data_IF_837156491794
#
_entry.id   IF_837156491794
#
_cell.length_a   1.000
_cell.length_b   1.000
_cell.length_c   1.000
_cell.angle_alpha   90.00
_cell.angle_beta   90.00
_cell.angle_gamma   90.00
#
_symmetry.space_group_name_H-M   'P 1'
#
loop_
_entity.id
_entity.type
_entity.pdbx_description
1 polymer ?
#
# COMPACT_ATOMS: atom_id res chain seq x y z
N UNK A 1 -33.82 28.93 -15.73
CA UNK A 1 -32.71 29.65 -15.48
C UNK A 1 -32.93 29.78 -14.14
N UNK A 2 -32.21 28.80 -13.39
CA UNK A 2 -31.87 29.85 -11.51
C UNK A 2 -30.66 29.89 -11.69
N UNK A 3 -30.63 31.25 -10.96
CA UNK A 3 -29.17 31.82 -10.56
C UNK A 3 -28.44 31.35 -9.88
N UNK A 4 -27.47 30.73 -10.49
CA UNK A 4 -26.04 30.23 -9.83
C UNK A 4 -25.59 30.99 -8.35
N UNK A 5 -25.52 31.03 -7.47
CA UNK A 5 -24.99 31.13 -6.51
C UNK A 5 -23.39 30.76 -5.53
N UNK A 6 -22.66 31.14 -7.11
CA UNK A 6 -21.06 30.46 -7.15
C UNK A 6 -20.53 31.57 -5.66
N UNK A 7 -20.53 33.07 -5.54
CA UNK A 7 -20.20 34.05 -5.00
C UNK A 7 -19.90 33.68 -3.56
N UNK A 8 -20.34 32.59 -2.78
CA UNK A 8 -19.74 32.22 -1.50
C UNK A 8 -18.78 31.57 -0.67
N UNK A 9 -18.38 31.30 -1.94
CA UNK A 9 -17.43 29.90 -1.74
C UNK A 9 -16.00 30.02 -1.91
N UNK A 10 -15.48 31.36 -3.22
CA UNK A 10 -14.24 31.80 -3.18
C UNK A 10 -14.18 32.70 -2.24
N UNK A 11 -14.82 33.22 -1.49
CA UNK A 11 -14.21 35.03 -0.79
C UNK A 11 -13.99 34.30 0.64
N UNK A 12 -14.25 33.36 1.13
CA UNK A 12 -14.01 32.95 2.68
C UNK A 12 -13.03 32.79 2.89
N UNK A 13 -11.98 32.18 1.62
CA UNK A 13 -11.11 31.24 1.92
C UNK A 13 -9.46 32.44 2.41
N UNK A 14 -9.84 33.47 1.89
CA UNK A 14 -8.46 34.83 1.92
C UNK A 14 -8.49 35.60 2.84
N UNK A 15 -9.23 35.24 4.09
CA UNK A 15 -9.41 36.44 4.90
C UNK A 15 -9.61 35.62 6.03
N UNK A 16 -8.64 35.46 6.42
CA UNK A 16 -7.98 34.83 7.90
C UNK A 16 -6.69 35.99 8.28
N UNK A 17 -6.18 36.82 8.66
CA UNK A 17 -5.74 37.37 8.83
C UNK A 17 -6.42 38.36 9.82
N UNK A 18 -5.61 38.91 11.55
CA UNK A 18 -5.74 39.50 12.48
C UNK A 18 -7.32 39.27 13.31
N UNK A 19 -6.62 38.53 14.33
CA UNK A 19 -7.56 38.03 15.62
C UNK A 19 -6.77 39.32 16.85
N UNK A 20 -7.66 40.22 17.03
CA UNK A 20 -6.35 41.21 17.87
C UNK A 20 -6.34 40.30 19.30
N UNK A 21 -4.97 40.58 19.59
CA UNK A 21 -4.33 39.84 20.90
C UNK A 21 -4.97 40.69 21.94
N UNK A 22 -5.74 39.40 22.72
CA UNK A 22 -5.90 40.23 24.63
C UNK A 22 -4.94 39.80 25.35
N UNK A 23 -3.86 40.77 25.57
CA UNK A 23 -2.88 40.48 26.99
C UNK A 23 -3.83 40.18 28.22
N UNK A 24 -3.30 38.81 28.44
CA UNK A 24 -3.94 38.47 29.88
C UNK A 24 -3.11 38.51 30.66
N UNK A 25 -3.46 39.71 31.81
CA UNK A 25 -2.89 40.28 33.04
C UNK A 25 -2.51 39.12 33.87
N UNK A 26 -1.28 38.39 33.39
CA UNK A 26 -0.61 37.25 34.49
C UNK A 26 -0.26 37.94 35.96
N UNK A 27 -1.57 38.17 36.66
CA UNK A 27 -1.43 38.51 38.08
C UNK A 27 -0.96 37.39 39.00
N UNK A 28 0.53 36.63 38.90
CA UNK A 28 0.89 35.75 39.99
C UNK A 28 1.18 36.42 41.32
N UNK A 29 0.23 35.47 42.49
CA UNK A 29 0.15 36.02 43.59
C UNK A 29 1.63 35.70 44.38
N UNK A 30 2.42 35.35 43.56
CA UNK A 30 3.82 35.00 44.34
C UNK A 30 4.39 36.00 43.41
N UNK A 31 4.75 37.11 43.39
CA UNK A 31 6.02 38.28 43.14
C UNK A 31 7.30 38.41 43.53
N UNK A 32 8.28 38.38 43.25
CA UNK A 32 9.51 38.51 43.63
C UNK A 32 9.64 39.84 44.17
N UNK A 33 8.95 40.97 42.93
CA UNK A 33 8.78 42.38 43.19
C UNK A 33 9.19 43.00 44.69
N UNK A 34 8.42 42.94 45.80
CA UNK A 34 8.05 43.30 46.49
C UNK A 34 9.38 43.20 47.49
N UNK A 35 10.12 41.59 47.73
CA UNK A 35 11.17 41.27 47.75
C UNK A 35 12.55 41.75 47.62
N UNK A 36 12.22 41.93 45.97
CA UNK A 36 13.50 42.68 45.43
C UNK A 36 13.55 44.06 45.81
N UNK A 37 12.42 45.00 46.09
CA UNK A 37 12.80 46.51 46.56
C UNK A 37 12.80 46.49 47.99
N UNK A 38 12.42 45.61 48.43
CA UNK A 38 13.54 45.53 50.00
C UNK A 38 14.35 45.09 50.07
N UNK A 39 15.44 44.28 49.39
CA UNK A 39 16.55 44.15 49.23
C UNK A 39 17.25 45.36 48.65
N UNK A 40 16.39 45.95 47.37
CA UNK A 40 17.59 47.32 47.13
C UNK A 40 17.13 48.79 48.11
N UNK A 41 16.29 48.73 49.00
CA UNK A 41 15.84 49.43 49.97
C UNK A 41 16.95 49.23 51.32
N UNK A 42 17.15 47.79 51.70
CA UNK A 42 17.97 47.89 52.44
C UNK A 42 19.70 47.97 51.90
N UNK A 43 20.09 48.12 50.93
CA UNK A 43 21.37 47.81 49.72
C UNK A 43 21.63 49.17 50.16
N UNK A 44 20.47 50.32 49.60
CA UNK A 44 20.66 51.70 49.92
C UNK A 44 20.91 51.80 50.75
N UNK A 45 20.16 52.10 51.83
CA UNK A 45 20.38 52.07 53.57
C UNK A 45 22.34 51.62 53.89
N UNK A 46 22.50 50.92 53.52
CA UNK A 46 23.81 50.07 53.62
C UNK A 46 24.59 51.00 53.29
N UNK A 47 24.51 51.94 51.56
CA UNK A 47 25.51 52.46 50.94
C UNK A 47 25.51 53.68 51.74
N UNK A 48 24.41 54.41 52.53
CA UNK A 48 24.70 55.74 52.61
C UNK A 48 25.68 55.70 54.19
N UNK A 49 25.34 54.64 54.42
CA UNK A 49 26.70 53.85 56.14
C UNK A 49 28.12 53.62 55.81
N UNK A 50 27.78 53.13 54.58
CA UNK A 50 29.62 52.67 53.58
C UNK A 50 30.82 53.58 53.95
N UNK A 51 30.68 54.66 53.83
CA UNK A 51 31.83 55.30 53.78
C UNK A 51 32.17 55.79 55.20
N UNK A 52 31.45 55.24 56.26
CA UNK A 52 32.95 55.06 57.23
C UNK A 52 32.83 54.06 57.78
N UNK A 53 32.79 52.82 57.54
CA UNK A 53 33.45 51.26 58.40
C UNK A 53 33.55 50.30 56.66
N UNK A 54 34.97 50.04 57.10
CA UNK A 54 35.86 49.20 56.01
C UNK A 54 35.70 47.88 55.66
N UNK A 55 34.29 47.26 56.52
CA UNK A 55 33.62 46.03 55.97
C UNK A 55 32.55 46.23 54.92
N UNK A 56 32.14 47.20 55.67
CA UNK A 56 30.83 47.66 54.83
C UNK A 56 30.89 47.85 52.87
N UNK A 57 32.43 48.43 52.95
CA UNK A 57 33.27 48.94 52.00
C UNK A 57 33.20 47.85 50.80
N UNK A 58 33.43 46.71 51.16
CA UNK A 58 33.57 45.46 50.45
C UNK A 58 32.53 44.51 50.50
N UNK A 59 31.78 44.80 51.66
CA UNK A 59 30.09 44.11 51.20
C UNK A 59 28.84 44.42 50.83
N UNK A 60 28.72 45.78 50.47
CA UNK A 60 28.16 46.39 49.78
C UNK A 60 28.26 45.64 47.80
N UNK A 61 29.36 45.90 47.61
CA UNK A 61 29.08 45.77 46.18
C UNK A 61 28.90 44.26 46.00
N UNK A 62 29.35 43.40 47.01
CA UNK A 62 29.21 41.50 46.68
C UNK A 62 27.79 41.91 47.19
N UNK A 63 26.89 42.21 47.58
CA UNK A 63 24.87 42.34 47.81
C UNK A 63 24.85 42.99 46.57
N UNK A 64 25.46 44.00 45.85
CA UNK A 64 24.89 44.82 44.74
C UNK A 64 24.93 43.67 43.57
N UNK A 65 25.93 43.17 43.24
CA UNK A 65 26.26 42.17 42.10
C UNK A 65 25.41 40.56 42.67
N UNK A 66 25.11 40.20 43.69
CA UNK A 66 24.22 39.23 44.08
C UNK A 66 22.59 39.57 44.00
N UNK A 67 22.24 40.99 44.15
CA UNK A 67 21.22 41.58 43.69
C UNK A 67 20.53 41.34 42.13
N UNK A 68 21.59 42.44 41.76
CA UNK A 68 21.82 42.06 39.99
C UNK A 68 21.74 40.87 39.26
N UNK A 69 22.25 39.64 40.19
CA UNK A 69 21.90 38.37 39.50
C UNK A 69 20.66 37.65 39.70
N UNK A 70 20.06 38.25 41.23
CA UNK A 70 18.89 37.31 41.01
C UNK A 70 17.86 38.20 40.30
N UNK A 71 18.05 39.60 39.86
CA UNK A 71 17.32 40.60 39.48
C UNK A 71 17.20 39.77 37.20
N UNK A 72 18.72 39.34 37.41
CA UNK A 72 18.77 38.90 35.99
C UNK A 72 17.94 37.50 35.74
N UNK A 73 18.45 36.56 36.76
CA UNK A 73 17.75 35.32 36.77
C UNK A 73 16.22 35.36 36.93
N UNK A 74 15.60 36.39 37.54
CA UNK A 74 13.79 36.50 38.13
C UNK A 74 13.42 36.94 36.37
N UNK A 75 14.25 38.18 35.25
CA UNK A 75 13.88 38.46 33.81
C UNK A 75 14.17 37.15 33.09
N UNK A 76 15.11 36.21 33.13
CA UNK A 76 15.07 35.42 32.55
C UNK A 76 13.86 34.35 32.89
N UNK A 77 13.48 34.18 33.89
CA UNK A 77 12.42 33.07 34.44
C UNK A 77 11.13 33.79 33.69
N UNK A 78 10.86 35.55 33.59
CA UNK A 78 9.70 36.11 33.33
C UNK A 78 9.82 35.90 31.44
N UNK A 79 10.75 36.22 31.10
CA UNK A 79 10.92 36.12 29.62
C UNK A 79 10.85 34.12 29.43
N UNK A 80 11.17 33.43 29.67
CA UNK A 80 10.80 32.25 29.82
C UNK A 80 9.92 31.50 29.91
N UNK A 81 8.85 32.48 30.50
CA UNK A 81 7.32 32.14 31.09
C UNK A 81 6.71 32.96 29.74
N UNK A 82 6.99 33.94 29.37
CA UNK A 82 6.38 34.25 28.10
C UNK A 82 6.67 33.95 27.03
N UNK A 83 7.75 33.47 26.73
CA UNK A 83 7.89 32.37 25.55
C UNK A 83 7.01 31.02 25.49
N UNK A 84 6.75 30.60 26.38
CA UNK A 84 6.06 29.19 26.81
C UNK A 84 4.57 29.72 26.77
N UNK A 85 4.48 30.93 27.17
CA UNK A 85 2.59 31.54 26.88
C UNK A 85 2.49 31.44 25.41
N UNK A 86 3.40 32.55 24.81
CA UNK A 86 2.96 32.86 23.49
C UNK A 86 3.48 31.79 22.49
N UNK A 87 4.19 30.61 22.46
CA UNK A 87 4.34 28.90 21.55
C UNK A 87 3.08 28.37 22.06
N UNK A 88 2.33 28.14 23.34
CA UNK A 88 0.96 27.42 23.52
C UNK A 88 -0.03 28.66 22.78
N UNK A 89 0.32 29.70 22.82
CA UNK A 89 -1.24 30.45 22.23
C UNK A 89 -1.22 29.97 21.13
N UNK A 90 0.14 30.06 20.47
CA UNK A 90 0.22 30.20 19.43
C UNK A 90 0.05 28.41 18.73
N UNK A 91 0.57 27.48 19.34
CA UNK A 91 -0.13 26.45 19.07
C UNK A 91 -1.61 25.83 19.39
N UNK A 92 -2.45 26.70 20.45
CA UNK A 92 -4.04 26.55 20.44
C UNK A 92 -4.89 27.30 18.94
N UNK A 93 -4.27 28.46 18.75
CA UNK A 93 -4.52 29.45 17.35
C UNK A 93 -4.29 28.59 16.01
N UNK A 94 -3.03 28.14 16.01
CA UNK A 94 -2.90 26.92 14.86
C UNK A 94 -3.83 26.02 14.65
N UNK A 95 -3.58 24.98 15.95
CA UNK A 95 -5.25 23.62 15.92
C UNK A 95 -6.27 24.48 16.09
N UNK A 96 -7.02 25.68 16.34
CA UNK A 96 -8.42 26.17 16.22
C UNK A 96 -8.51 26.76 15.16
N UNK A 97 -7.83 27.40 13.68
CA UNK A 97 -7.32 27.43 12.27
C UNK A 97 -7.84 26.26 11.31
N UNK A 98 -7.03 25.11 11.77
CA UNK A 98 -6.90 23.75 11.24
C UNK A 98 -8.41 23.51 11.36
N UNK A 99 -9.25 23.18 12.75
CA UNK A 99 -10.51 22.86 13.32
C UNK A 99 -11.45 23.59 12.24
N UNK A 100 -11.16 24.75 12.18
CA UNK A 100 -12.28 25.45 11.37
C UNK A 100 -12.45 25.38 9.79
N UNK A 101 -10.26 25.01 9.31
CA UNK A 101 -10.35 24.99 7.75
C UNK A 101 -11.11 23.48 7.65
N UNK A 102 -10.85 22.45 8.33
CA UNK A 102 -11.75 21.23 8.41
C UNK A 102 -12.93 21.08 8.79
N UNK A 103 -13.64 21.38 9.45
CA UNK A 103 -15.35 21.98 9.48
C UNK A 103 -15.48 22.40 8.27
N UNK A 104 -15.43 23.75 7.84
CA UNK A 104 -16.07 23.87 6.84
C UNK A 104 -15.39 23.24 5.51
N UNK A 105 -14.22 22.86 5.21
CA UNK A 105 -14.08 21.37 3.89
C UNK A 105 -14.87 20.56 3.89
N UNK A 106 -15.06 19.65 5.59
CA UNK A 106 -16.12 18.85 5.79
C UNK A 106 -17.60 19.22 5.48
N UNK A 107 -17.59 20.66 5.43
CA UNK A 107 -19.37 20.83 5.37
C UNK A 107 -19.56 21.08 3.77
N UNK A 108 -18.60 21.68 3.48
CA UNK A 108 -18.88 21.47 1.40
C UNK A 108 -18.47 20.43 0.84
N UNK A 109 -18.15 19.09 1.70
CA UNK A 109 -17.90 18.07 1.10
C UNK A 109 -19.22 16.86 0.50
N UNK A 110 -20.46 17.58 1.16
CA UNK A 110 -21.69 17.06 0.97
C UNK A 110 -21.95 18.11 -0.50
N UNK A 111 -22.44 18.88 -0.49
CA UNK A 111 -22.19 19.87 -1.60
C UNK A 111 -21.43 20.11 -2.88
N UNK A 112 -19.86 19.92 -2.64
CA UNK A 112 -19.27 19.62 -3.79
C UNK A 112 -19.95 18.17 -4.28
N UNK A 113 -20.13 16.68 -3.45
CA UNK A 113 -20.70 15.58 -4.41
C UNK A 113 -21.97 16.06 -4.75
N UNK A 114 -23.17 16.66 -4.37
CA UNK A 114 -24.14 17.41 -5.01
C UNK A 114 -24.10 17.75 -6.04
N UNK A 115 -22.92 18.04 -6.31
CA UNK A 115 -22.49 19.67 -7.39
C UNK A 115 -22.31 18.63 -8.37
N UNK A 116 -21.07 17.78 -8.23
CA UNK A 116 -20.63 16.99 -9.30
C UNK A 116 -21.82 15.87 -9.94
N UNK A 117 -22.53 15.27 -9.12
CA UNK A 117 -23.53 14.83 -9.43
C UNK A 117 -24.60 15.45 -10.35
N UNK A 118 -24.80 16.24 -10.26
CA UNK A 118 -25.59 17.27 -11.07
C UNK A 118 -25.17 17.52 -12.33
N UNK A 119 -24.04 17.73 -12.39
CA UNK A 119 -23.00 18.41 -13.77
C UNK A 119 -23.14 16.96 -14.37
N UNK A 120 -23.00 15.99 -13.75
CA UNK A 120 -22.87 14.55 -14.58
C UNK A 120 -24.30 14.18 -14.98
N UNK A 121 -25.12 14.52 -14.53
CA UNK A 121 -26.23 14.50 -15.17
C UNK A 121 -27.13 15.37 -15.94
N UNK A 122 -26.60 16.76 -15.75
CA UNK A 122 -27.02 17.74 -16.74
C UNK A 122 -26.12 17.52 -17.96
N UNK A 123 -24.60 17.46 -18.04
CA UNK A 123 -24.23 17.43 -19.16
C UNK A 123 -23.66 15.77 -19.23
N UNK A 124 -24.70 15.26 -20.36
CA UNK A 124 -24.04 13.63 -20.46
C UNK A 124 -22.65 13.28 -20.83
N UNK A 125 -21.71 14.45 -21.83
CA UNK A 125 -20.93 14.45 -22.60
C UNK A 125 -19.83 14.56 -21.16
N UNK A 126 -19.88 15.72 -20.58
CA UNK A 126 -19.27 15.35 -19.54
C UNK A 126 -18.67 13.84 -18.75
N UNK A 127 -20.01 12.87 -18.58
CA UNK A 127 -19.78 12.01 -17.90
C UNK A 127 -19.36 10.78 -19.02
N UNK A 128 -19.54 11.07 -20.29
CA UNK A 128 -18.80 9.98 -21.32
C UNK A 128 -17.39 10.35 -21.17
N UNK A 129 -16.90 11.43 -21.16
CA UNK A 129 -15.15 11.68 -20.79
C UNK A 129 -14.99 11.19 -19.70
N UNK A 130 -15.28 11.66 -18.38
CA UNK A 130 -15.21 10.82 -17.12
C UNK A 130 -14.91 9.58 -17.46
N UNK A 131 -15.94 8.59 -17.54
CA UNK A 131 -15.73 7.11 -17.68
C UNK A 131 -14.79 6.33 -18.52
N UNK A 132 -14.54 7.51 -20.26
CA UNK A 132 -13.40 7.19 -20.98
C UNK A 132 -12.34 7.19 -20.40
N UNK A 133 -12.01 8.35 -19.50
CA UNK A 133 -11.22 8.29 -18.48
C UNK A 133 -10.50 7.66 -17.94
N UNK A 134 -11.29 7.30 -17.01
CA UNK A 134 -11.45 6.01 -16.05
C UNK A 134 -10.77 4.94 -16.75
N UNK A 135 -11.38 4.27 -18.01
CA UNK A 135 -11.11 3.42 -18.66
C UNK A 135 -9.89 3.57 -19.36
N UNK A 136 -9.59 4.25 -19.93
CA UNK A 136 -8.38 4.78 -20.26
C UNK A 136 -6.95 4.50 -19.39
N UNK A 137 -7.20 5.28 -17.78
CA UNK A 137 -6.32 4.97 -16.59
C UNK A 137 -6.22 3.10 -16.47
N UNK A 138 -7.57 2.44 -16.57
CA UNK A 138 -6.83 0.98 -16.18
C UNK A 138 -6.30 0.23 -17.57
N UNK A 139 -6.40 0.79 -18.37
CA UNK A 139 -5.88 0.22 -19.54
C UNK A 139 -4.64 0.38 -19.36
N UNK A 140 -4.08 1.59 -19.68
CA UNK A 140 -2.82 1.78 -19.31
C UNK A 140 -1.83 1.21 -18.22
N UNK A 141 -2.68 0.88 -16.86
CA UNK A 141 -2.17 0.32 -16.23
C UNK A 141 -2.13 -1.03 -16.47
N UNK A 142 -2.95 -1.52 -17.18
CA UNK A 142 -3.46 -3.11 -17.58
C UNK A 142 -1.89 -3.22 -18.67
N UNK A 143 -1.77 -2.51 -19.99
CA UNK A 143 -1.03 -2.85 -20.73
C UNK A 143 0.22 -2.35 -19.76
N UNK A 144 0.84 -1.93 -18.99
CA UNK A 144 2.13 -1.53 -18.15
C UNK A 144 2.56 -2.89 -17.53
N UNK A 145 1.49 -3.55 -16.97
CA UNK A 145 2.08 -4.82 -16.11
C UNK A 145 1.88 -5.84 -17.52
N UNK A 146 1.33 -5.96 -18.54
CA UNK A 146 1.28 -7.31 -19.75
C UNK A 146 2.80 -6.69 -20.13
N UNK A 147 3.07 -5.59 -20.44
CA UNK A 147 3.90 -5.39 -21.16
C UNK A 147 5.11 -5.51 -20.60
N UNK A 148 5.54 -5.47 -19.16
CA UNK A 148 6.27 -6.02 -17.91
C UNK A 148 6.50 -7.77 -17.79
N UNK A 149 5.56 -8.36 -18.32
CA UNK A 149 5.43 -9.55 -18.24
C UNK A 149 6.21 -10.22 -19.33
N UNK A 150 5.89 -9.53 -20.39
CA UNK A 150 6.09 -9.75 -21.78
C UNK A 150 8.00 -9.81 -21.94
N UNK A 151 8.41 -8.61 -21.18
CA UNK A 151 9.94 -8.64 -20.73
C UNK A 151 10.63 -9.11 -20.25
N UNK A 152 9.88 -9.52 -18.94
CA UNK A 152 10.34 -10.93 -18.15
C UNK A 152 10.13 -12.38 -18.70
N UNK A 153 9.30 -13.08 -19.67
CA UNK A 153 9.19 -13.80 -20.67
C UNK A 153 10.41 -13.69 -21.55
N UNK A 154 10.70 -12.78 -22.23
CA UNK A 154 11.48 -12.44 -22.92
C UNK A 154 13.28 -12.64 -22.86
N UNK A 155 13.42 -11.84 -21.08
CA UNK A 155 14.94 -12.29 -20.58
C UNK A 155 14.93 -13.65 -20.11
N UNK A 156 13.74 -14.73 -20.02
CA UNK A 156 13.33 -15.55 -19.66
C UNK A 156 13.86 -16.87 -20.46
N UNK A 157 13.54 -16.29 -21.65
CA UNK A 157 13.84 -16.88 -23.24
C UNK A 157 15.37 -16.60 -23.63
N UNK A 158 15.98 -15.22 -23.02
CA UNK A 158 17.13 -15.33 -23.64
C UNK A 158 17.75 -15.96 -23.02
N UNK A 159 17.45 -16.49 -21.51
CA UNK A 159 18.18 -16.97 -20.58
C UNK A 159 18.33 -18.42 -20.93
N UNK A 160 17.27 -19.01 -21.40
CA UNK A 160 17.18 -20.47 -22.50
C UNK A 160 18.04 -20.38 -23.54
N UNK A 161 18.68 -19.22 -24.22
CA UNK A 161 19.03 -19.42 -25.74
C UNK A 161 20.64 -19.61 -25.37
N UNK A 162 20.96 -18.98 -23.70
CA UNK A 162 22.21 -19.49 -23.47
C UNK A 162 22.34 -20.68 -22.85
N UNK A 163 21.86 -21.24 -22.37
CA UNK A 163 21.37 -22.47 -21.83
C UNK A 163 21.62 -23.18 -22.77
N UNK A 164 20.65 -23.50 -24.05
CA UNK A 164 20.43 -24.15 -25.08
C UNK A 164 22.06 -24.42 -25.52
N UNK A 165 22.82 -22.86 -26.11
CA UNK A 165 24.07 -22.89 -26.53
C UNK A 165 25.29 -23.65 -25.87
N UNK A 166 24.95 -23.41 -24.74
CA UNK A 166 25.75 -24.08 -23.47
C UNK A 166 25.91 -25.98 -24.01
N UNK A 167 24.40 -26.01 -23.50
CA UNK A 167 24.10 -27.40 -24.13
C UNK A 167 24.58 -28.23 -25.12
N UNK A 168 24.59 -27.59 -26.08
CA UNK A 168 25.12 -27.92 -27.67
C UNK A 168 26.36 -27.78 -27.48
N UNK A 169 27.42 -26.81 -26.74
CA UNK A 169 28.81 -27.13 -26.78
C UNK A 169 28.98 -28.18 -25.89
N UNK A 170 28.37 -28.69 -24.93
CA UNK A 170 28.88 -29.98 -24.23
C UNK A 170 28.38 -31.26 -25.34
N UNK A 171 27.59 -31.13 -25.85
CA UNK A 171 26.88 -32.15 -26.69
C UNK A 171 28.63 -32.51 -27.85
N UNK A 172 28.92 -31.48 -28.55
CA UNK A 172 30.33 -31.33 -29.07
C UNK A 172 31.42 -31.65 -28.19
N UNK A 173 31.83 -31.56 -27.39
CA UNK A 173 32.44 -32.17 -26.34
C UNK A 173 32.32 -33.67 -26.09
N UNK A 174 31.44 -33.84 -25.46
CA UNK A 174 30.98 -35.60 -25.50
C UNK A 174 31.56 -36.68 -26.73
N UNK A 175 30.96 -35.46 -27.99
CA UNK A 175 30.90 -36.25 -29.56
C UNK A 175 32.36 -36.55 -29.81
N UNK A 176 33.26 -35.70 -29.09
CA UNK A 176 34.53 -35.76 -29.73
C UNK A 176 35.45 -36.60 -28.80
N UNK A 177 35.07 -36.75 -27.44
CA UNK A 177 34.98 -38.14 -26.49
C UNK A 177 34.98 -39.48 -26.92
N UNK A 178 33.66 -39.13 -27.46
CA UNK A 178 33.24 -40.54 -28.01
C UNK A 178 33.83 -40.97 -29.48
N UNK A 179 34.26 -40.10 -30.48
CA UNK A 179 35.55 -40.17 -31.37
C UNK A 179 36.97 -40.75 -31.02
N UNK A 180 37.57 -40.24 -29.96
CA UNK A 180 38.29 -40.41 -29.03
C UNK A 180 38.44 -41.94 -27.98
N UNK A 181 37.56 -42.61 -27.66
CA UNK A 181 37.17 -43.85 -27.39
C UNK A 181 37.58 -44.81 -28.23
N UNK A 182 36.70 -44.32 -29.20
CA UNK A 182 35.99 -45.39 -30.36
C UNK A 182 37.48 -45.42 -30.74
N UNK A 183 38.44 -44.41 -31.53
CA UNK A 183 39.90 -44.51 -31.77
C UNK A 183 40.73 -45.48 -31.20
N UNK A 184 40.81 -45.76 -29.48
CA UNK A 184 41.32 -45.96 -29.14
C UNK A 184 41.00 -47.49 -28.78
N UNK A 185 39.51 -47.81 -28.76
CA UNK A 185 38.80 -49.40 -29.03
C UNK A 185 39.64 -49.44 -30.27
N UNK A 186 39.73 -49.18 -31.15
CA UNK A 186 39.81 -49.64 -32.65
C UNK A 186 41.67 -50.31 -32.49
N UNK A 187 42.19 -49.11 -31.95
CA UNK A 187 43.89 -49.50 -31.37
C UNK A 187 44.28 -51.07 -30.78
N UNK A 188 43.04 -50.62 -29.65
CA UNK A 188 43.37 -51.65 -29.03
C UNK A 188 42.78 -53.43 -29.61
N UNK A 189 41.70 -53.29 -30.63
CA UNK A 189 41.23 -54.12 -31.31
C UNK A 189 42.38 -54.94 -31.96
N UNK A 190 43.38 -53.69 -32.74
CA UNK A 190 44.17 -53.89 -33.60
C UNK A 190 45.54 -54.80 -32.59
N UNK A 191 45.83 -54.44 -31.75
CA UNK A 191 46.64 -54.74 -30.98
C UNK A 191 46.35 -56.80 -30.39
N UNK A 192 45.12 -56.49 -29.62
CA UNK A 192 44.51 -58.07 -29.69
C UNK A 192 44.91 -59.12 -31.02
N UNK A 193 44.40 -58.77 -32.28
CA UNK A 193 44.35 -59.47 -32.98
C UNK A 193 46.09 -59.64 -33.47
N UNK A 194 46.68 -58.67 -33.45
CA UNK A 194 48.30 -58.77 -34.11
C UNK A 194 48.96 -59.99 -32.75
N UNK A 195 48.76 -59.77 -31.27
CA UNK A 195 49.19 -60.39 -29.88
C UNK A 195 48.60 -61.75 -30.10
N UNK A 196 47.37 -61.54 -30.78
CA UNK A 196 46.87 -63.36 -31.08
C UNK A 196 47.75 -64.04 -32.29
N UNK A 197 47.60 -63.47 -33.28
CA UNK A 197 48.31 -63.84 -34.52
C UNK A 197 50.26 -64.31 -33.93
N UNK A 198 50.90 -63.72 -32.92
CA UNK A 198 52.17 -63.85 -32.44
C UNK A 198 52.11 -65.26 -31.49
N UNK A 199 50.84 -65.12 -31.01
CA UNK A 199 50.66 -66.50 -29.58
C UNK A 199 50.61 -67.59 -30.34
N UNK A 200 49.84 -67.34 -31.65
CA UNK A 200 49.56 -69.02 -32.22
C UNK A 200 51.10 -69.05 -33.23
N UNK A 201 51.97 -68.09 -33.57
CA UNK A 201 53.23 -68.46 -33.94
C UNK A 201 54.31 -69.10 -33.12
N UNK A 202 54.20 -68.83 -31.47
CA UNK A 202 54.81 -68.88 -30.64
C UNK A 202 54.57 -70.53 -30.24
N UNK A 203 53.24 -70.28 -29.97
CA UNK A 203 52.54 -71.93 -30.08
C UNK A 203 53.06 -73.00 -31.08
N UNK A 204 53.54 -72.09 -32.33
CA UNK A 204 53.91 -73.87 -33.02
C UNK A 204 54.97 -73.63 -33.42
N UNK A 205 55.75 -72.84 -32.67
CA UNK A 205 57.11 -72.98 -32.33
C UNK A 205 57.89 -73.89 -30.90
N UNK A 206 57.12 -73.63 -29.85
CA UNK A 206 57.05 -74.19 -29.04
C UNK A 206 56.54 -76.26 -29.13
N UNK A 207 55.74 -75.96 -30.19
CA UNK A 207 55.74 -77.22 -30.84
C UNK A 207 56.34 -78.47 -31.52
N UNK A 208 57.18 -77.53 -32.25
CA UNK A 208 58.41 -77.90 -33.08
C UNK A 208 59.44 -77.83 -32.34
N UNK A 209 59.72 -77.12 -31.02
CA UNK A 209 61.22 -77.46 -30.00
C UNK A 209 60.72 -78.63 -29.61
N UNK A 210 59.36 -78.73 -29.00
CA UNK A 210 59.41 -80.21 -28.04
C UNK A 210 59.37 -81.49 -29.23
N UNK A 211 59.07 -81.42 -30.25
CA UNK A 211 59.45 -82.96 -31.20
C UNK A 211 60.86 -82.45 -31.68
N UNK A 212 61.55 -81.39 -31.71
CA UNK A 212 63.42 -81.36 -31.74
C UNK A 212 63.57 -82.10 -30.51
N UNK A 213 62.91 -81.69 -29.41
CA UNK A 213 63.40 -82.30 -27.61
C UNK A 213 63.70 -83.77 -27.97
N UNK A 214 62.50 -83.60 -28.62
CA UNK A 214 62.67 -85.25 -28.39
C UNK A 214 63.23 -86.70 -29.53
N UNK A 215 63.53 -86.28 -30.59
CA UNK A 215 63.95 -86.90 -31.71
C UNK A 215 65.60 -86.90 -31.28
N UNK A 216 66.12 -85.63 -30.47
CA UNK A 216 66.91 -85.70 -29.64
C UNK A 216 67.19 -86.67 -28.54
N UNK A 217 66.41 -86.78 -27.60
CA UNK A 217 66.48 -87.80 -26.30
C UNK A 217 66.31 -89.43 -27.43
N UNK A 218 65.68 -89.68 -28.40
CA UNK A 218 65.64 -90.39 -29.11
C UNK A 218 67.03 -90.90 -29.73
N UNK A 219 67.55 -90.13 -30.16
CA UNK A 219 68.95 -90.10 -30.36
C UNK A 219 70.13 -90.21 -29.67
N UNK A 220 69.59 -89.97 -28.77
CA UNK A 220 70.83 -89.95 -27.13
C UNK A 220 70.89 -91.82 -26.96
N UNK A 221 69.81 -92.32 -26.58
CA UNK A 221 69.49 -93.84 -26.53
C UNK A 221 70.07 -94.82 -27.28
N UNK A 222 70.42 -93.91 -28.72
CA UNK A 222 70.80 -95.00 -29.67
C UNK A 222 72.45 -94.73 -29.92
N UNK A 223 72.58 -93.78 -29.12
CA UNK A 223 74.44 -93.68 -29.67
C UNK A 223 75.02 -94.08 -28.47
N UNK A 224 76.23 -94.88 -29.10
CA UNK A 224 77.16 -96.12 -28.11
C UNK A 224 78.48 -95.13 -27.88
N UNK A 225 78.67 -93.77 -28.82
CA UNK A 225 80.03 -93.31 -28.32
C UNK A 225 79.52 -91.77 -26.90
N UNK A 226 80.56 -92.00 -26.23
CA UNK A 226 80.70 -91.23 -24.33
C UNK A 226 80.35 -89.81 -25.07
N UNK A 227 81.14 -89.71 -25.83
CA UNK A 227 81.98 -88.46 -25.99
C UNK A 227 80.24 -87.35 -26.85
N UNK A 228 79.83 -88.20 -27.98
CA UNK A 228 78.57 -87.71 -28.49
C UNK A 228 77.22 -87.99 -27.66
N UNK A 229 77.70 -89.21 -26.56
CA UNK A 229 76.25 -88.51 -25.51
C UNK A 229 76.52 -87.36 -24.61
N UNK A 230 77.80 -86.58 -24.13
CA UNK A 230 77.89 -85.97 -23.75
C UNK A 230 77.39 -84.43 -24.30
N UNK A 231 77.53 -84.27 -25.28
CA UNK A 231 76.95 -83.35 -26.25
C UNK A 231 75.76 -83.29 -26.53
N UNK A 232 75.07 -84.45 -26.80
CA UNK A 232 73.24 -84.34 -26.93
C UNK A 232 72.85 -84.03 -25.54
N UNK A 233 73.18 -84.19 -24.60
CA UNK A 233 72.85 -84.14 -23.12
C UNK A 233 72.75 -82.62 -23.00
N UNK A 234 73.85 -82.12 -23.50
CA UNK A 234 74.07 -80.70 -23.53
C UNK A 234 73.66 -79.91 -24.05
N UNK A 235 72.75 -80.48 -25.38
CA UNK A 235 72.17 -79.59 -26.68
C UNK A 235 70.43 -79.63 -26.18
N UNK A 236 70.29 -80.76 -25.47
CA UNK A 236 68.63 -81.25 -24.77
C UNK A 236 68.82 -79.83 -23.29
N UNK A 237 69.67 -79.97 -22.70
CA UNK A 237 69.28 -78.79 -21.45
C UNK A 237 69.11 -77.52 -22.04
N UNK A 238 69.73 -77.31 -23.02
CA UNK A 238 69.90 -75.70 -23.78
C UNK A 238 68.43 -76.00 -24.30
N UNK A 239 68.18 -76.56 -25.07
CA UNK A 239 66.77 -76.40 -25.52
C UNK A 239 65.71 -76.69 -24.46
N UNK A 240 65.57 -77.49 -23.44
CA UNK A 240 64.74 -77.39 -22.48
C UNK A 240 64.67 -75.62 -21.75
N UNK A 241 65.53 -75.28 -21.59
CA UNK A 241 65.85 -73.77 -21.16
C UNK A 241 65.32 -72.90 -22.11
N UNK A 242 65.03 -73.22 -23.66
CA UNK A 242 64.46 -72.83 -24.41
C UNK A 242 63.24 -72.88 -24.37
N UNK A 243 62.81 -73.36 -24.42
CA UNK A 243 61.72 -74.25 -24.01
C UNK A 243 60.64 -73.40 -22.89
N UNK A 244 61.41 -73.44 -21.66
CA UNK A 244 60.60 -72.82 -20.41
C UNK A 244 60.52 -71.48 -20.54
N UNK A 245 61.74 -70.40 -21.40
CA UNK A 245 61.58 -69.26 -21.75
C UNK A 245 60.35 -69.23 -22.31
N UNK A 246 60.26 -69.61 -23.53
CA UNK A 246 59.21 -69.28 -24.25
C UNK A 246 57.50 -70.01 -23.43
N UNK A 247 57.50 -70.90 -23.17
CA UNK A 247 56.35 -71.59 -22.51
C UNK A 247 56.00 -70.13 -21.16
N UNK A 248 57.12 -69.96 -20.79
CA UNK A 248 56.76 -68.61 -19.27
C UNK A 248 56.29 -67.08 -20.51
N UNK A 249 56.41 -66.83 -21.31
CA UNK A 249 56.25 -65.85 -22.40
C UNK A 249 54.60 -65.98 -22.49
N UNK A 250 54.22 -67.71 -22.91
CA UNK A 250 52.97 -67.60 -23.18
C UNK A 250 51.38 -66.70 -22.81
N UNK A 251 51.02 -65.81 -22.86
CA UNK A 251 49.72 -65.83 -22.39
C UNK A 251 49.53 -64.75 -21.65
N UNK A 252 50.51 -63.94 -21.00
CA UNK A 252 50.53 -63.01 -20.39
C UNK A 252 50.07 -61.51 -21.12
N UNK A 253 50.99 -61.20 -22.23
CA UNK A 253 50.87 -60.25 -23.14
C UNK A 253 49.39 -60.24 -23.42
N UNK A 254 48.77 -60.95 -24.03
CA UNK A 254 47.05 -61.71 -24.62
C UNK A 254 46.49 -61.50 -23.56
N UNK A 255 46.31 -61.17 -22.49
CA UNK A 255 45.65 -61.22 -21.25
C UNK A 255 45.60 -59.68 -21.08
N UNK A 256 47.15 -58.97 -21.30
CA UNK A 256 47.01 -57.77 -21.19
C UNK A 256 46.09 -56.93 -21.73
N UNK A 257 46.94 -57.15 -23.30
CA UNK A 257 45.88 -56.64 -24.01
C UNK A 257 44.43 -56.86 -24.16
N UNK A 258 44.01 -58.38 -23.95
CA UNK A 258 42.41 -58.12 -24.07
C UNK A 258 42.00 -57.33 -22.74
N UNK A 259 42.38 -56.99 -21.71
CA UNK A 259 41.72 -56.22 -20.36
C UNK A 259 41.58 -54.77 -20.75
N UNK A 260 43.37 -54.18 -21.56
CA UNK A 260 43.03 -53.34 -21.96
C UNK A 260 41.85 -52.69 -23.65
N UNK A 261 41.36 -53.90 -23.91
CA UNK A 261 40.22 -53.87 -25.41
C UNK A 261 39.17 -53.84 -24.16
N UNK A 262 39.43 -54.20 -23.12
CA UNK A 262 37.50 -54.10 -22.09
C UNK A 262 37.81 -53.03 -21.97
N UNK A 263 38.71 -52.52 -20.93
CA UNK A 263 38.15 -51.10 -20.76
C UNK A 263 38.45 -49.87 -21.62
N UNK A 264 38.74 -50.43 -22.89
CA UNK A 264 38.37 -49.34 -23.98
C UNK A 264 36.81 -49.74 -24.73
N UNK A 265 36.53 -50.80 -24.38
CA UNK A 265 34.94 -50.90 -24.77
C UNK A 265 33.98 -50.18 -23.71
N UNK A 266 34.81 -50.10 -22.44
CA UNK A 266 33.83 -49.52 -21.47
C UNK A 266 33.68 -48.13 -21.30
N UNK A 267 34.73 -47.43 -21.72
CA UNK A 267 35.28 -46.33 -22.14
C UNK A 267 34.26 -45.64 -23.29
N UNK A 268 33.81 -46.49 -24.43
CA UNK A 268 32.94 -45.99 -25.50
C UNK A 268 31.16 -46.44 -25.18
N UNK A 269 31.23 -46.99 -24.07
CA UNK A 269 29.67 -47.11 -23.66
C UNK A 269 29.51 -46.09 -23.08
N UNK A 270 30.40 -45.27 -21.92
CA UNK A 270 30.56 -44.31 -20.98
C UNK A 270 30.53 -43.34 -21.80
N UNK A 271 30.67 -43.34 -22.72
CA UNK A 271 31.08 -41.80 -23.75
C UNK A 271 29.73 -41.89 -24.56
N UNK A 272 29.24 -42.87 -25.22
CA UNK A 272 28.37 -43.15 -25.67
C UNK A 272 26.99 -42.63 -24.84
N UNK A 273 26.63 -43.16 -23.94
CA UNK A 273 25.93 -42.63 -22.63
C UNK A 273 25.36 -41.17 -22.45
N UNK A 274 26.77 -40.93 -21.88
CA UNK A 274 27.11 -39.50 -21.98
C UNK A 274 26.83 -38.72 -23.06
N UNK A 275 26.73 -39.15 -23.86
CA UNK A 275 26.63 -37.84 -25.41
C UNK A 275 24.92 -37.98 -25.46
N UNK A 276 24.30 -39.18 -25.37
CA UNK A 276 22.95 -39.28 -25.46
C UNK A 276 21.87 -38.68 -24.38
N UNK A 277 22.54 -38.68 -23.37
CA UNK A 277 22.11 -38.01 -21.75
C UNK A 277 21.96 -36.18 -22.26
N UNK A 278 23.15 -35.74 -23.08
CA UNK A 278 23.48 -34.46 -23.38
C UNK A 278 22.31 -33.98 -24.72
N UNK A 279 22.37 -34.97 -25.51
CA UNK A 279 21.18 -34.70 -26.62
C UNK A 279 19.58 -34.37 -26.26
N UNK A 280 19.40 -35.42 -24.90
CA UNK A 280 18.08 -35.29 -24.55
C UNK A 280 17.63 -33.82 -23.64
N UNK A 281 19.33 -33.36 -23.29
CA UNK A 281 18.99 -32.11 -22.64
C UNK A 281 18.80 -30.87 -23.39
N UNK A 282 19.27 -31.35 -24.51
CA UNK A 282 19.59 -30.30 -25.44
C UNK A 282 17.94 -30.29 -26.19
N UNK A 283 17.07 -31.54 -26.35
CA UNK A 283 15.60 -31.22 -26.74
C UNK A 283 14.74 -30.65 -26.05
N UNK A 284 15.09 -31.10 -24.54
CA UNK A 284 14.30 -30.59 -23.28
C UNK A 284 14.56 -28.99 -23.52
N UNK A 285 15.73 -28.53 -23.48
CA UNK A 285 15.96 -26.75 -23.52
C UNK A 285 15.39 -26.37 -24.61
N UNK A 286 15.10 -26.78 -26.19
CA UNK A 286 14.37 -26.06 -27.46
C UNK A 286 12.95 -26.24 -26.88
N UNK A 287 12.18 -27.27 -26.39
CA UNK A 287 10.61 -27.65 -26.43
C UNK A 287 10.64 -26.37 -25.33
N UNK A 288 11.14 -26.29 -23.92
CA UNK A 288 11.03 -25.12 -23.23
C UNK A 288 11.08 -23.90 -24.23
N UNK A 289 12.13 -23.62 -25.07
CA UNK A 289 12.22 -21.94 -25.63
C UNK A 289 11.09 -22.24 -26.76
N UNK A 290 10.77 -23.22 -26.90
CA UNK A 290 9.90 -23.03 -28.14
C UNK A 290 8.30 -22.52 -27.61
N UNK A 291 7.97 -23.10 -26.66
CA UNK A 291 6.91 -22.68 -25.41
C UNK A 291 7.38 -21.07 -25.28
N UNK A 292 8.42 -21.04 -24.50
CA UNK A 292 8.28 -19.21 -24.42
C UNK A 292 7.91 -18.65 -25.78
N UNK A 293 8.43 -18.39 -26.56
CA UNK A 293 8.01 -18.38 -27.95
C UNK A 293 6.47 -17.71 -27.65
N UNK A 294 5.85 -19.04 -28.21
CA UNK A 294 4.92 -18.93 -28.00
C UNK A 294 3.92 -18.14 -27.22
N UNK A 295 4.25 -18.37 -25.82
CA UNK A 295 3.69 -17.59 -24.70
C UNK A 295 3.83 -15.82 -24.97
N UNK A 296 4.94 -15.76 -25.26
CA UNK A 296 5.46 -14.32 -25.89
C UNK A 296 4.78 -13.73 -26.81
N UNK A 297 4.45 -14.37 -27.99
CA UNK A 297 3.60 -14.10 -29.17
C UNK A 297 2.50 -13.97 -28.49
N UNK A 298 1.92 -14.28 -28.12
CA UNK A 298 0.32 -14.55 -27.69
C UNK A 298 0.27 -13.02 -26.59
N UNK A 299 1.10 -12.91 -26.00
CA UNK A 299 0.97 -11.75 -24.67
C UNK A 299 1.16 -10.66 -25.57
N UNK A 300 1.97 -10.51 -26.55
CA UNK A 300 3.04 -9.32 -27.26
C UNK A 300 0.96 -9.14 -28.23
N UNK A 301 0.17 -10.11 -28.57
CA UNK A 301 -1.16 -9.80 -29.03
C UNK A 301 -1.62 -9.53 -28.42
N UNK A 302 -1.54 -9.38 -27.34
CA UNK A 302 -3.05 -9.16 -26.47
C UNK A 302 -2.52 -8.07 -25.90
N UNK A 303 -1.01 -7.70 -25.52
CA UNK A 303 -0.83 -5.80 -25.56
C UNK A 303 -1.21 -4.74 -26.80
N UNK A 304 -1.07 -5.43 -27.97
CA UNK A 304 -1.67 -5.01 -29.35
C UNK A 304 -2.64 -4.59 -28.84
N UNK A 305 -3.81 -5.93 -29.09
CA UNK A 305 -5.32 -5.43 -28.76
C UNK A 305 -5.77 -4.60 -27.63
N UNK A 306 -5.09 -4.55 -26.21
CA UNK A 306 -5.25 -3.85 -25.43
C UNK A 306 -5.13 -2.30 -25.91
N UNK A 307 -3.91 -2.06 -26.45
CA UNK A 307 -3.42 -0.94 -26.95
C UNK A 307 -4.45 0.02 -27.93
N UNK A 308 -4.96 -0.87 -28.85
CA UNK A 308 -5.73 -0.68 -30.33
C UNK A 308 -7.30 0.12 -29.11
N UNK A 309 -7.61 -0.39 -28.19
CA UNK A 309 -8.65 -0.69 -27.29
C UNK A 309 -8.58 0.76 -26.50
N UNK A 310 -7.42 1.06 -25.99
CA UNK A 310 -7.08 2.32 -25.21
C UNK A 310 -7.27 3.82 -26.15
N UNK A 311 -6.56 3.75 -27.65
CA UNK A 311 -6.77 4.40 -28.88
C UNK A 311 -8.19 4.92 -28.72
N UNK A 312 -9.15 3.74 -29.03
CA UNK A 312 -10.07 3.83 -29.32
C UNK A 312 -10.91 4.17 -28.22
N UNK A 313 -10.68 4.20 -26.81
CA UNK A 313 -11.57 5.30 -25.85
C UNK A 313 -10.48 6.67 -25.65
N UNK A 314 -9.56 6.95 -26.05
CA UNK A 314 -8.98 8.04 -26.37
C UNK A 314 -9.52 9.19 -27.12
N UNK A 315 -9.86 8.21 -28.37
CA UNK A 315 -10.64 9.22 -29.31
C UNK A 315 -12.19 9.65 -28.64
N UNK A 316 -12.84 8.49 -27.97
CA UNK A 316 -14.18 8.55 -27.30
C UNK A 316 -13.76 9.54 -26.23
N UNK A 317 -12.83 9.71 -25.43
CA UNK A 317 -12.58 11.10 -24.56
C UNK A 317 -12.42 12.21 -25.26
N UNK A 318 -11.36 12.17 -26.38
CA UNK A 318 -11.09 13.75 -26.46
C UNK A 318 -12.66 14.23 -27.40
N UNK A 319 -13.44 13.36 -28.22
CA UNK A 319 -14.97 13.72 -28.51
C UNK A 319 -15.60 14.03 -27.60
N UNK A 320 -16.17 13.61 -26.78
CA UNK A 320 -16.69 13.90 -25.49
C UNK A 320 -16.50 15.36 -24.44
N UNK A 321 -15.17 15.33 -24.33
CA UNK A 321 -14.03 16.57 -24.00
C UNK A 321 -14.86 17.43 -24.65
N UNK A 322 -14.22 17.66 -25.91
CA UNK A 322 -14.76 18.86 -26.92
C UNK A 322 -16.08 19.09 -26.73
N UNK A 323 -16.67 18.55 -26.67
CA UNK A 323 -18.48 18.57 -26.71
C UNK A 323 -18.64 19.28 -25.14
N UNK A 324 -17.50 19.00 -24.26
CA UNK A 324 -18.32 19.58 -23.28
C UNK A 324 -17.62 21.25 -22.97
N UNK A 325 -18.99 22.07 -22.53
CA UNK A 325 -18.14 23.48 -22.40
C UNK A 325 -17.29 23.60 -20.96
N UNK A 326 -16.35 24.92 -21.90
CA UNK A 326 -14.68 24.46 -21.28
C UNK A 326 -15.67 25.67 -19.51
N UNK A 327 -16.26 26.35 -19.27
CA UNK A 327 -17.26 26.61 -18.42
C UNK A 327 -17.70 25.31 -17.53
N UNK A 328 -18.16 24.55 -17.77
CA UNK A 328 -18.63 22.96 -17.25
C UNK A 328 -17.41 22.61 -16.37
N UNK A 329 -16.12 22.77 -17.75
CA UNK A 329 -15.04 21.68 -17.29
C UNK A 329 -13.74 22.76 -16.25
N UNK A 330 -14.22 24.10 -16.40
CA UNK A 330 -13.21 25.05 -15.13
C UNK A 330 -13.89 24.94 -14.00
N UNK A 331 -15.73 24.62 -13.89
CA UNK A 331 -16.13 24.46 -12.53
C UNK A 331 -15.83 22.72 -11.60
N UNK A 332 -15.77 22.05 -12.84
CA UNK A 332 -15.43 20.59 -12.24
C UNK A 332 -14.10 20.59 -11.98
N UNK A 333 -12.92 21.39 -12.47
CA UNK A 333 -11.86 20.92 -12.20
C UNK A 333 -11.46 21.94 -10.50
N UNK A 334 -12.18 23.04 -10.59
CA UNK A 334 -12.29 23.59 -9.42
C UNK A 334 -12.86 22.97 -8.05
N UNK A 335 -14.20 22.02 -8.31
CA UNK A 335 -14.36 21.39 -7.37
C UNK A 335 -13.55 19.86 -6.94
N UNK A 336 -12.84 19.24 -7.64
CA UNK A 336 -11.73 18.46 -7.90
C UNK A 336 -10.94 18.69 -7.06
N UNK A 337 -9.94 19.89 -7.33
CA UNK A 337 -8.98 20.56 -6.22
C UNK A 337 -9.54 21.05 -4.92
N UNK A 338 -11.04 21.47 -4.87
CA UNK A 338 -11.52 21.31 -3.66
C UNK A 338 -11.38 19.91 -2.67
N UNK A 339 -12.14 18.74 -3.37
CA UNK A 339 -11.94 17.67 -2.91
C UNK A 339 -10.52 16.90 -2.44
N UNK A 340 -9.54 17.33 -3.69
CA UNK A 340 -7.96 17.27 -2.95
C UNK A 340 -7.61 18.05 -1.39
N UNK A 341 -7.88 19.13 -1.63
CA UNK A 341 -7.36 20.01 -0.57
C UNK A 341 -8.23 19.46 1.06
N UNK A 342 -9.39 18.89 0.97
CA UNK A 342 -10.71 18.25 1.76
C UNK A 342 -9.25 16.77 2.09
N UNK A 343 -8.71 15.70 1.48
CA UNK A 343 -8.28 14.73 1.33
C UNK A 343 -6.53 15.48 2.01
N UNK A 344 -6.15 15.92 1.36
CA UNK A 344 -5.11 16.69 2.63
C UNK A 344 -5.21 17.49 4.16
N UNK A 345 -5.96 17.77 3.68
CA UNK A 345 -6.96 18.05 5.84
C UNK A 345 -7.22 17.21 6.13
N UNK A 346 -7.12 16.11 5.39
CA UNK A 346 -7.88 15.32 6.32
C UNK A 346 -6.55 14.10 6.43
N UNK A 347 -5.21 14.44 6.20
CA UNK A 347 -4.19 13.38 6.44
C UNK A 347 -3.38 14.33 7.81
N UNK A 348 -3.86 15.50 7.59
CA UNK A 348 -3.14 16.40 8.40
C UNK A 348 -4.09 16.26 9.84
N UNK A 349 -5.18 16.04 9.54
CA UNK A 349 -5.62 15.80 11.32
C UNK A 349 -5.72 14.87 12.02
N UNK A 350 -5.91 14.66 13.08
CA UNK A 350 -5.58 13.92 14.38
C UNK A 350 -6.67 13.59 14.30
N UNK A 351 -6.51 12.07 14.69
CA UNK A 351 -8.19 10.43 14.64
C UNK A 351 -8.93 11.56 15.44
N UNK A 352 -8.47 12.18 16.84
CA UNK A 352 -9.33 13.02 17.63
C UNK A 352 -10.25 14.07 16.89
N UNK A 353 -9.60 15.17 16.94
CA UNK A 353 -9.85 16.44 15.93
C UNK A 353 -10.96 16.22 14.88
N UNK A 354 -10.51 15.16 13.67
CA UNK A 354 -11.87 14.31 12.92
C UNK A 354 -12.76 13.97 13.53
N UNK A 355 -13.01 13.12 14.66
CA UNK A 355 -14.02 13.19 15.28
C UNK A 355 -15.14 14.29 16.07
N UNK A 356 -14.05 15.08 16.52
CA UNK A 356 -14.99 16.53 17.08
C UNK A 356 -15.77 17.33 16.04
N UNK A 357 -14.87 17.61 15.06
CA UNK A 357 -15.49 18.28 13.74
C UNK A 357 -16.58 17.78 13.54
N UNK A 358 -16.65 16.51 13.01
CA UNK A 358 -17.72 15.60 12.73
C UNK A 358 -18.58 15.76 13.62
N UNK A 359 -18.82 15.64 15.09
CA UNK A 359 -19.75 16.03 15.96
C UNK A 359 -20.60 17.30 15.68
N UNK A 360 -19.25 18.17 16.04
CA UNK A 360 -19.90 19.64 15.24
C UNK A 360 -20.45 19.49 14.15
N UNK A 361 -20.31 19.17 13.06
CA UNK A 361 -21.12 18.94 11.60
C UNK A 361 -22.32 18.58 11.92
N UNK A 362 -22.59 17.33 13.00
CA UNK A 362 -24.23 16.65 13.31
C UNK A 362 -24.71 17.76 13.54
N UNK A 363 -24.20 18.56 14.80
CA UNK A 363 -24.89 19.45 15.51
C UNK A 363 -25.52 20.12 14.88
N UNK A 364 -24.39 20.65 13.72
CA UNK A 364 -25.26 21.73 13.05
C UNK A 364 -25.84 21.54 11.62
N UNK A 365 -25.84 20.44 11.80
CA UNK A 365 -26.65 19.82 10.71
C UNK A 365 -28.31 19.52 11.19
N UNK A 366 -28.45 19.54 12.74
CA UNK A 366 -29.57 19.25 13.42
C UNK A 366 -30.12 20.60 13.37
N UNK A 367 -29.35 21.41 14.30
CA UNK A 367 -29.84 23.00 13.85
C UNK A 367 -30.19 23.46 12.56
N UNK A 368 -29.59 23.25 11.29
CA UNK A 368 -30.17 23.83 10.24
C UNK A 368 -31.41 22.77 10.28
N UNK A 369 -31.74 22.03 10.53
CA UNK A 369 -33.21 20.82 10.56
C UNK A 369 -33.98 21.58 11.34
N UNK A 370 -33.86 21.75 12.48
CA UNK A 370 -34.54 22.37 13.63
C UNK A 370 -35.32 23.79 13.19
N UNK A 371 -34.69 24.93 12.52
CA UNK A 371 -34.20 26.27 12.60
C UNK A 371 -35.38 26.09 10.74
N UNK A 372 -35.21 25.31 9.54
CA UNK A 372 -35.86 24.66 9.00
C UNK A 372 -37.80 24.64 9.25
N UNK A 373 -37.64 23.92 9.91
CA UNK A 373 -39.46 23.29 10.40
C UNK A 373 -39.28 24.52 11.70
N UNK A 374 -39.02 25.50 12.14
CA UNK A 374 -39.56 26.35 13.07
C UNK A 374 -39.99 27.24 11.74
N UNK A 375 -39.10 27.84 10.78
CA UNK A 375 -39.38 28.26 10.06
C UNK A 375 -40.71 27.93 9.40
N UNK A 376 -41.61 26.78 8.86
CA UNK A 376 -42.59 26.31 8.49
C UNK A 376 -43.51 26.64 9.24
N UNK A 377 -43.19 25.99 10.31
CA UNK A 377 -44.83 26.67 11.57
C UNK A 377 -44.97 28.20 11.45
N UNK A 378 -43.91 28.43 11.20
CA UNK A 378 -44.09 30.42 11.48
C UNK A 378 -44.95 31.02 9.89
N UNK A 379 -44.24 30.52 8.50
CA UNK A 379 -45.01 30.49 7.22
C UNK A 379 -46.71 29.91 7.56
N UNK A 380 -47.03 28.87 8.37
CA UNK A 380 -48.46 28.56 8.47
C UNK A 380 -49.71 29.89 8.79
N UNK A 381 -48.77 30.99 9.18
CA UNK A 381 -49.37 32.22 9.53
C UNK A 381 -50.68 32.31 10.45
N UNK A 382 -51.12 31.05 11.35
CA UNK A 382 -52.46 31.00 11.97
C UNK A 382 -51.67 31.23 13.37
N UNK A 383 -52.02 32.45 13.73
CA UNK A 383 -51.68 32.83 15.20
C UNK A 383 -52.36 31.98 16.27
N UNK A 384 -53.33 31.61 16.09
CA UNK A 384 -53.77 30.83 17.08
C UNK A 384 -53.39 29.30 17.18
N UNK A 385 -52.07 28.65 16.28
CA UNK A 385 -51.51 27.29 16.52
C UNK A 385 -50.12 27.77 16.70
N UNK A 386 -49.37 29.54 16.41
CA UNK A 386 -48.31 29.66 17.22
C UNK A 386 -48.79 29.87 18.73
N UNK A 387 -49.29 30.01 19.21
CA UNK A 387 -50.11 30.86 20.25
C UNK A 387 -49.89 29.41 21.01
N UNK A 388 -50.63 28.59 20.90
CA UNK A 388 -50.68 27.08 21.22
C UNK A 388 -49.02 26.34 21.14
N UNK A 389 -48.38 26.57 20.31
CA UNK A 389 -47.30 25.91 20.35
C UNK A 389 -46.10 26.90 21.33
N UNK A 390 -46.78 27.66 21.65
CA UNK A 390 -45.65 28.88 22.63
C UNK A 390 -46.58 28.43 24.42
N UNK A 391 -47.60 27.62 24.58
CA UNK A 391 -48.64 27.46 26.09
C UNK A 391 -47.91 25.91 25.82
N UNK A 392 -47.92 25.34 24.66
CA UNK A 392 -47.53 23.52 24.91
C UNK A 392 -46.38 23.14 24.14
N UNK A 393 -44.91 24.09 24.75
CA UNK A 393 -43.74 23.75 24.44
C UNK A 393 -43.25 22.00 24.11
N UNK A 394 -43.90 20.83 24.63
CA UNK A 394 -43.92 19.43 24.64
C UNK A 394 -44.53 19.30 22.74
N UNK A 395 -45.78 20.28 22.32
CA UNK A 395 -46.27 20.44 20.53
C UNK A 395 -45.12 20.53 19.96
N UNK A 396 -44.39 21.76 20.26
CA UNK A 396 -43.56 22.12 19.52
C UNK A 396 -42.29 21.40 19.19
N UNK A 397 -41.76 20.44 20.33
CA UNK A 397 -41.10 19.50 20.04
C UNK A 397 -41.15 18.21 19.61
N UNK A 398 -42.40 17.84 20.31
CA UNK A 398 -43.16 17.09 18.81
C UNK A 398 -43.12 16.42 17.75
N UNK A 399 -43.29 18.28 17.06
CA UNK A 399 -43.15 18.68 15.25
C UNK A 399 -41.79 18.77 15.32
N UNK A 400 -40.71 19.51 15.96
CA UNK A 400 -39.37 19.53 15.54
C UNK A 400 -38.78 17.74 15.74
N UNK A 401 -39.38 17.29 16.41
CA UNK A 401 -38.68 15.64 16.04
C UNK A 401 -39.65 14.92 15.05
N UNK A 402 -40.51 15.13 14.70
CA UNK A 402 -41.33 14.58 13.16
C UNK A 402 -41.72 15.85 12.45
N UNK A 403 -40.86 16.32 11.94
CA UNK A 403 -41.00 17.62 10.57
C UNK A 403 -42.30 17.52 9.11
N UNK A 404 -42.42 16.09 9.50
CA UNK A 404 -43.59 15.67 8.16
C UNK A 404 -45.06 15.49 8.49
N UNK A 405 -45.23 16.51 10.30
CA UNK A 405 -46.51 16.57 10.69
C UNK A 405 -47.18 17.87 10.30
N UNK A 406 -45.84 18.87 9.97
CA UNK A 406 -46.32 20.30 9.26
C UNK A 406 -46.45 19.98 7.69
N UNK A 407 -46.21 19.16 7.15
CA UNK A 407 -46.69 19.31 5.75
C UNK A 407 -48.00 18.46 5.57
N UNK A 408 -48.77 17.93 6.39
CA UNK A 408 -49.87 16.94 6.51
C UNK A 408 -50.77 17.86 6.62
N UNK A 409 -51.86 18.76 6.04
CA UNK A 409 -52.69 19.11 5.87
C UNK A 409 -53.96 18.82 7.02
N UNK A 410 -54.15 17.44 7.21
CA UNK A 410 -55.06 16.81 7.87
C UNK A 410 -55.00 17.13 9.38
N UNK A 411 -53.27 16.73 9.37
CA UNK A 411 -52.78 17.40 11.08
C UNK A 411 -52.65 18.62 11.07
N UNK A 412 -52.16 19.64 10.35
CA UNK A 412 -52.26 20.92 10.37
C UNK A 412 -53.65 21.39 10.83
N UNK A 413 -54.76 21.07 9.56
CA UNK A 413 -55.91 21.57 10.56
C UNK A 413 -56.69 20.91 11.87
N UNK A 414 -56.21 19.55 12.43
CA UNK A 414 -56.66 19.11 13.67
C UNK A 414 -55.71 19.99 14.52
N UNK A 415 -54.57 20.39 14.36
CA UNK A 415 -53.99 21.50 15.23
C UNK A 415 -54.15 22.85 14.88
N UNK A 416 -54.47 23.19 14.39
CA UNK A 416 -55.91 24.49 13.92
C UNK A 416 -56.61 24.57 14.77
N UNK A 417 -57.84 23.28 14.64
CA UNK A 417 -58.97 23.13 15.89
C UNK A 417 -58.70 23.07 17.16
N UNK A 418 -57.27 22.43 17.50
CA UNK A 418 -56.96 21.90 18.94
C UNK A 418 -56.48 23.40 18.75
N UNK A 419 -55.88 24.29 18.63
CA UNK A 419 -55.92 25.84 19.25
C UNK A 419 -56.93 26.87 18.83
N UNK A 420 -57.90 26.67 17.98
CA UNK A 420 -58.67 27.58 18.53
C UNK A 420 -59.80 26.95 19.74
N UNK A 421 -59.71 25.83 19.69
CA UNK A 421 -60.44 25.22 21.39
C UNK A 421 -59.91 25.83 22.43
N UNK A 422 -59.03 26.31 22.93
CA UNK A 422 -57.66 26.10 23.55
C UNK A 422 -57.39 27.71 24.16
N UNK A 423 -57.96 28.35 22.53
CA UNK A 423 -58.24 29.68 22.95
C UNK A 423 -59.44 29.90 23.54
N UNK A 424 -60.14 29.25 23.18
CA UNK A 424 -61.79 29.33 23.92
C UNK A 424 -61.95 29.15 25.21
N UNK A 425 -60.98 28.01 25.71
CA UNK A 425 -61.34 27.69 26.99
C UNK A 425 -60.31 28.52 27.73
N UNK A 426 -59.20 29.05 27.04
CA UNK A 426 -58.59 30.50 27.77
C UNK A 426 -59.72 31.57 27.67
N UNK A 427 -60.34 32.23 27.52
CA UNK A 427 -61.37 33.29 26.84
C UNK A 427 -62.33 32.78 28.10
N UNK A 428 -62.65 31.65 28.31
CA UNK A 428 -63.92 31.24 29.47
C UNK A 428 -62.89 31.24 30.83
N UNK A 429 -61.51 30.89 30.94
CA UNK A 429 -61.34 30.84 32.49
C UNK A 429 -60.69 32.43 32.73
N UNK A 430 -60.50 33.60 31.89
CA UNK A 430 -60.37 34.87 32.22
C UNK A 430 -62.04 35.05 32.55
N UNK A 431 -62.95 34.90 31.64
CA UNK A 431 -64.15 35.61 32.13
C UNK A 431 -64.65 35.13 33.62
N UNK A 432 -64.27 33.56 33.70
CA UNK A 432 -64.58 33.11 35.17
C UNK A 432 -63.75 33.66 36.37
N UNK A 433 -62.71 34.04 35.51
CA UNK A 433 -61.78 34.87 36.53
C UNK A 433 -61.94 36.53 36.70
N UNK A 434 -62.61 37.32 36.07
CA UNK A 434 -62.78 38.15 36.00
C UNK A 434 -64.36 38.70 36.39
N UNK A 435 -65.32 37.70 35.96
CA UNK A 435 -66.73 37.71 36.84
C UNK A 435 -66.42 36.46 37.78
N UNK A 436 -66.60 36.67 39.10
CA UNK A 436 -67.05 35.30 39.92
C UNK A 436 -69.03 34.75 39.64
N UNK A 437 -69.48 35.50 39.14
CA UNK A 437 -71.27 35.19 39.11
C UNK A 437 -71.03 34.13 37.73
N UNK A 438 -70.07 34.45 36.81
CA UNK A 438 -69.98 33.17 36.10
C UNK A 438 -69.49 31.96 35.96
N UNK A 439 -68.72 32.34 37.25
CA UNK A 439 -67.72 30.83 37.40
C UNK A 439 -68.75 30.27 38.23
N UNK A 440 -69.45 30.59 39.23
CA UNK A 440 -70.51 29.97 40.00
C UNK A 440 -71.60 28.98 38.67
N UNK A 441 -71.75 30.11 37.49
CA UNK A 441 -73.25 29.40 36.85
C UNK A 441 -71.97 27.99 36.17
N UNK A 442 -70.90 28.35 35.73
CA UNK A 442 -69.98 27.28 35.09
C UNK A 442 -69.90 26.21 35.26
N UNK A 443 -70.13 26.49 36.84
CA UNK A 443 -69.79 25.30 37.86
C UNK A 443 -70.75 24.58 38.44
N UNK A 444 -71.79 25.09 38.47
CA UNK A 444 -72.94 24.57 38.45
C UNK A 444 -73.60 24.00 37.28
N UNK A 445 -73.49 24.30 36.05
CA UNK A 445 -73.72 23.67 34.88
C UNK A 445 -72.68 23.66 33.66
N UNK A 446 -72.00 22.42 34.15
CA UNK A 446 -70.99 21.66 33.00
C UNK A 446 -70.83 22.33 32.11
N UNK A 447 -72.53 21.50 31.46
CA UNK A 447 -72.59 21.33 29.75
C UNK A 447 -72.46 23.54 29.05
N UNK A 448 -72.90 24.51 30.26
CA UNK A 448 -72.32 25.45 29.67
C UNK A 448 -70.60 25.90 29.11
N UNK A 449 -69.94 24.98 29.76
CA UNK A 449 -69.00 24.99 28.57
C UNK A 449 -68.76 24.59 28.03
N UNK A 450 -69.26 23.24 27.54
CA UNK A 450 -69.29 22.80 25.82
C UNK A 450 -69.67 23.67 25.53
N UNK A 451 -71.28 24.06 25.46
CA UNK A 451 -71.48 25.20 24.52
C UNK A 451 -70.94 26.52 24.19
N UNK A 452 -70.39 26.97 24.97
CA UNK A 452 -69.71 28.12 25.19
C UNK A 452 -68.57 27.66 24.12
N UNK A 453 -67.79 26.51 24.16
CA UNK A 453 -66.18 25.76 23.54
C UNK A 453 -67.31 25.49 21.83
N UNK A 454 -67.79 25.53 22.06
CA UNK A 454 -68.74 25.00 20.66
C UNK A 454 -69.42 26.28 19.56
N UNK A 455 -69.69 27.07 20.61
CA UNK A 455 -70.52 28.32 19.74
C UNK A 455 -69.78 29.77 20.80
N UNK A 456 -68.61 30.51 20.59
CA UNK A 456 -68.05 31.51 21.41
C UNK A 456 -68.75 32.49 21.60
N UNK A 457 -69.64 32.70 20.65
CA UNK A 457 -70.72 34.36 20.19
C UNK A 457 -71.79 34.07 21.12
N UNK A 458 -72.14 32.77 21.31
CA UNK A 458 -73.36 32.76 21.93
C UNK A 458 -73.69 33.17 23.35
N UNK A 459 -72.31 33.88 23.89
CA UNK A 459 -72.60 34.55 25.28
C UNK A 459 -72.29 35.79 24.69
N UNK A 460 -71.81 36.52 24.04
CA UNK A 460 -71.90 37.67 23.35
C UNK A 460 -72.82 38.61 24.05
N UNK A 461 -73.52 38.25 24.17
CA UNK A 461 -74.46 39.32 24.97
C UNK A 461 -75.86 39.04 26.15
N UNK A 462 -74.68 37.95 26.82
CA UNK A 462 -75.24 37.75 28.33
C UNK A 462 -74.06 38.87 29.02
#
# INVERSE_FOLDING_TARGET
>A
MKKFKTSLILGSLTSVAAVPFVAASCGSKDSSAPKIAELEQKISTLESQQSSNAELKKLVPELKTKLDTIKTWDQAQIDQLKAQIEAQNNAKVSTRTTKIALLMALSAQEQIKTEKEFLEKSYPKLAQARKAKEMIAKLEAEIAAKTKEVETKTAEKVAKEAELTKAQADVKAKEEALNKATEAKTKADEVVKATEGSQTELTKAIEQLKASINKFKEELEKTTDEAKKEQTKATITTLEEQLKLLEAGKGEKLKVAKDAQTEAQKLVTQATEAKDKAESSVKEIETQKTKLEEEITAKTKEVETKTAEKVAKEAEYTQADNATPDSVKKLLASLEAIEAKIAELKKEATPEELKEVEHYLAVAKELERVKGVENKILALGNKDILLLLQKRPEFKKFILENPEFIKSKPWVDSLGRLAKKERVITEIDNLKHSEPELKQLFEEDPTLNEEFINDPDSFKNI
#
